data_IF_452680372468
#
_entry.id   IF_452680372468
#
_cell.length_a   1.000
_cell.length_b   1.000
_cell.length_c   1.000
_cell.angle_alpha   90.00
_cell.angle_beta   90.00
_cell.angle_gamma   90.00
#
_symmetry.space_group_name_H-M   'P 1'
#
loop_
_entity.id
_entity.type
_entity.pdbx_description
1 polymer ?
#
# COMPACT_ATOMS: atom_id res chain seq x y z
N UNK A 1 10.37 -21.05 18.08
CA UNK A 1 10.69 -19.06 17.53
C UNK A 1 9.80 -19.21 16.63
N UNK A 2 8.92 -18.38 16.62
CA UNK A 2 7.93 -18.28 15.40
C UNK A 2 8.49 -16.87 14.50
N UNK A 3 8.42 -16.89 13.70
CA UNK A 3 8.50 -15.46 12.75
C UNK A 3 7.44 -15.56 12.11
N UNK A 4 6.98 -14.19 11.58
CA UNK A 4 5.92 -13.42 11.16
C UNK A 4 4.52 -14.45 11.58
N UNK A 5 4.32 -14.52 13.39
CA UNK A 5 3.28 -15.49 13.61
C UNK A 5 2.00 -14.48 13.35
N UNK A 6 1.76 -13.70 12.81
CA UNK A 6 0.62 -12.82 12.29
C UNK A 6 0.08 -13.47 11.43
N UNK A 7 0.41 -14.38 10.66
CA UNK A 7 0.31 -15.07 9.88
C UNK A 7 -0.64 -16.35 9.95
N UNK A 8 -0.31 -16.69 11.21
CA UNK A 8 -1.03 -18.33 11.85
C UNK A 8 -2.28 -17.11 12.65
N UNK A 9 -3.61 -17.93 12.37
CA UNK A 9 -4.84 -16.96 13.03
C UNK A 9 -5.24 -18.79 13.30
N UNK A 10 -5.89 -18.35 14.51
CA UNK A 10 -7.10 -19.30 15.27
C UNK A 10 -6.86 -19.20 16.64
N UNK A 11 -8.12 -19.00 18.14
CA UNK A 11 -8.36 -19.41 18.85
C UNK A 11 -8.46 -20.85 19.32
N UNK A 12 -8.98 -21.63 18.18
CA UNK A 12 -9.78 -23.27 18.50
C UNK A 12 -9.15 -24.04 17.13
N UNK A 13 -9.59 -24.54 16.98
CA UNK A 13 -9.22 -25.99 15.77
C UNK A 13 -10.03 -25.62 14.73
N UNK A 14 -11.08 -25.17 15.33
CA UNK A 14 -12.57 -24.99 13.73
C UNK A 14 -12.41 -23.61 13.21
N UNK A 15 -11.26 -22.29 13.76
CA UNK A 15 -11.38 -21.36 13.33
C UNK A 15 -9.84 -20.94 12.28
N UNK A 16 -9.46 -22.24 13.23
CA UNK A 16 -7.53 -21.66 12.90
C UNK A 16 -7.26 -22.47 11.25
N UNK A 17 -6.63 -21.42 10.43
CA UNK A 17 -5.76 -21.58 9.52
C UNK A 17 -4.61 -23.29 9.41
N UNK A 18 -4.92 -23.19 8.24
CA UNK A 18 -3.47 -24.53 8.29
C UNK A 18 -2.06 -24.72 8.82
N UNK A 19 -1.74 -22.98 9.22
CA UNK A 19 -0.58 -22.91 9.85
C UNK A 19 -0.93 -22.48 11.67
N UNK A 20 -2.08 -22.11 11.73
CA UNK A 20 -2.30 -22.13 12.85
C UNK A 20 -2.62 -23.32 13.93
N UNK A 21 -3.62 -24.32 12.93
CA UNK A 21 -3.62 -25.29 13.61
C UNK A 21 -2.66 -26.56 13.70
N UNK A 22 -1.46 -26.35 12.99
CA UNK A 22 -0.38 -26.79 13.58
C UNK A 22 0.19 -26.41 14.86
N UNK A 23 0.08 -24.89 15.34
CA UNK A 23 0.80 -24.64 16.14
C UNK A 23 -0.24 -24.83 17.35
N UNK A 24 -1.62 -24.42 17.37
CA UNK A 24 -2.35 -24.94 18.64
C UNK A 24 -1.81 -26.54 18.62
N UNK A 25 -2.26 -27.48 18.04
CA UNK A 25 -2.47 -28.70 18.26
C UNK A 25 -0.82 -29.39 18.60
N UNK A 26 0.29 -28.99 18.31
CA UNK A 26 1.36 -29.49 17.92
C UNK A 26 2.03 -28.62 18.89
N UNK A 27 2.66 -27.51 19.39
CA UNK A 27 3.08 -26.66 19.82
C UNK A 27 2.10 -26.17 20.99
N UNK A 28 1.36 -25.12 21.15
CA UNK A 28 0.68 -24.88 21.93
C UNK A 28 0.61 -26.06 23.47
N UNK A 29 1.35 -25.16 24.20
CA UNK A 29 1.13 -26.37 25.78
C UNK A 29 1.90 -27.51 25.97
N UNK A 30 2.93 -27.53 24.44
CA UNK A 30 3.67 -28.63 25.08
C UNK A 30 5.41 -28.11 24.59
N UNK A 31 5.39 -26.48 24.36
CA UNK A 31 6.63 -26.19 24.49
C UNK A 31 6.78 -25.34 25.86
N UNK A 32 8.24 -25.87 26.93
CA UNK A 32 8.53 -24.85 28.02
C UNK A 32 8.26 -23.61 27.64
N UNK A 33 9.22 -22.97 26.68
CA UNK A 33 9.30 -21.57 26.32
C UNK A 33 8.26 -21.33 24.62
N UNK A 34 8.28 -19.85 24.45
CA UNK A 34 7.91 -19.79 23.02
C UNK A 34 8.12 -18.02 22.57
N UNK A 35 8.58 -18.19 21.42
CA UNK A 35 9.06 -16.66 21.03
C UNK A 35 8.43 -16.65 20.18
N UNK A 36 7.41 -15.76 19.82
CA UNK A 36 6.77 -14.72 18.75
C UNK A 36 6.95 -13.46 18.27
N UNK A 37 7.43 -13.17 17.02
CA UNK A 37 7.78 -12.07 16.53
C UNK A 37 6.67 -11.72 15.14
N UNK A 38 6.69 -10.78 15.05
CA UNK A 38 5.95 -9.90 13.92
C UNK A 38 6.32 -8.85 13.90
N UNK A 39 6.19 -8.32 12.54
CA UNK A 39 6.57 -6.56 12.32
C UNK A 39 4.86 -5.93 12.52
N UNK A 40 4.19 -6.94 11.97
CA UNK A 40 3.02 -6.17 11.87
C UNK A 40 1.94 -6.82 12.52
N UNK A 41 1.69 -7.30 14.31
CA UNK A 41 0.66 -8.20 14.76
C UNK A 41 -0.40 -7.79 15.04
N UNK A 42 -1.59 -7.89 13.46
CA UNK A 42 -2.74 -7.71 13.25
C UNK A 42 -2.78 -8.30 12.12
N UNK A 43 -4.12 -8.41 11.82
CA UNK A 43 -4.86 -9.03 10.63
C UNK A 43 -5.73 -8.39 10.32
N UNK A 44 -6.82 -8.51 8.87
CA UNK A 44 -7.44 -7.48 8.57
C UNK A 44 -8.88 -8.00 8.37
N UNK A 45 -8.69 -9.79 8.77
CA UNK A 45 -9.30 -10.55 8.49
C UNK A 45 -10.33 -10.79 10.23
N UNK A 46 -9.93 -10.26 10.97
CA UNK A 46 -10.38 -9.73 12.43
C UNK A 46 -10.05 -11.11 13.04
N UNK A 47 -9.18 -12.13 12.62
CA UNK A 47 -9.40 -13.47 12.94
C UNK A 47 -7.93 -13.51 14.12
N UNK A 48 -7.89 -13.93 15.40
CA UNK A 48 -6.84 -13.97 16.46
C UNK A 48 -5.61 -14.68 15.91
N UNK A 49 -4.69 -14.18 16.40
CA UNK A 49 -3.51 -14.78 16.09
C UNK A 49 -3.36 -15.57 17.13
N UNK A 50 -2.88 -17.03 16.85
CA UNK A 50 -2.60 -17.91 17.31
C UNK A 50 -0.94 -17.47 18.75
N UNK A 51 -2.07 -17.94 19.62
CA UNK A 51 -0.77 -17.48 21.28
C UNK A 51 -1.10 -16.65 21.34
N UNK A 52 -1.55 -15.79 20.90
CA UNK A 52 -1.89 -14.03 20.75
C UNK A 52 -2.75 -13.88 22.24
N UNK A 53 -2.67 -12.88 23.37
CA UNK A 53 -3.22 -12.52 24.19
C UNK A 53 -4.26 -11.18 23.91
N UNK A 54 -5.44 -11.23 24.37
CA UNK A 54 -6.40 -10.03 24.04
C UNK A 54 -7.03 -9.52 25.11
N UNK A 55 -6.54 -8.06 25.39
CA UNK A 55 -7.26 -7.59 26.81
C UNK A 55 -9.03 -8.06 26.76
N UNK A 56 -9.38 -7.50 27.63
CA UNK A 56 -11.05 -7.80 27.59
C UNK A 56 -11.65 -6.40 28.61
N UNK A 57 -12.25 -5.69 28.21
CA UNK A 57 -13.16 -5.80 26.96
C UNK A 57 -12.75 -5.53 25.81
N UNK A 58 -11.80 -4.67 25.47
CA UNK A 58 -11.67 -4.14 24.50
C UNK A 58 -10.64 -4.99 23.48
N UNK A 59 -10.22 -5.90 23.29
CA UNK A 59 -9.83 -7.00 22.52
C UNK A 59 -8.90 -6.37 21.79
N UNK A 60 -7.93 -6.12 22.46
CA UNK A 60 -6.30 -5.45 22.23
C UNK A 60 -5.48 -6.05 22.02
N UNK A 61 -4.22 -6.65 21.60
CA UNK A 61 -3.41 -7.86 21.33
C UNK A 61 -2.47 -7.42 22.08
N UNK A 62 -2.30 -8.05 23.35
CA UNK A 62 -1.50 -7.72 24.29
C UNK A 62 0.18 -8.33 23.85
N UNK A 63 1.51 -7.18 24.00
CA UNK A 63 2.71 -8.18 23.42
C UNK A 63 3.30 -7.96 24.90
N UNK A 64 4.19 -9.10 24.58
CA UNK A 64 5.41 -8.91 26.08
C UNK A 64 6.27 -7.59 25.56
N UNK A 65 6.64 -7.55 24.39
CA UNK A 65 7.49 -6.83 24.10
C UNK A 65 7.77 -5.71 22.66
N UNK A 66 7.29 -4.07 22.67
CA UNK A 66 7.27 -3.66 21.91
C UNK A 66 8.60 -2.99 21.52
N UNK A 67 9.09 -2.80 20.34
CA UNK A 67 9.69 -2.22 19.24
C UNK A 67 9.35 -1.17 18.40
N UNK A 68 8.86 -0.14 18.27
CA UNK A 68 8.25 0.81 17.70
C UNK A 68 8.76 1.55 15.88
N UNK A 69 8.05 1.41 15.15
CA UNK A 69 9.13 2.13 13.80
C UNK A 69 9.53 3.73 14.91
N UNK A 70 8.80 4.59 15.68
CA UNK A 70 9.71 5.57 16.04
C UNK A 70 10.67 5.54 16.78
N UNK A 71 11.08 4.24 17.57
CA UNK A 71 11.78 3.96 18.20
C UNK A 71 12.69 3.39 17.19
N UNK A 72 12.64 3.20 16.06
CA UNK A 72 13.55 2.27 15.42
C UNK A 72 14.45 3.71 14.62
N UNK A 73 13.38 4.91 14.15
CA UNK A 73 13.93 5.98 13.61
C UNK A 73 14.77 6.69 14.71
N UNK A 74 14.59 6.59 15.98
CA UNK A 74 15.28 7.48 16.83
C UNK A 74 16.71 7.09 16.76
N UNK A 75 16.86 5.56 17.10
CA UNK A 75 17.85 4.49 17.22
C UNK A 75 18.75 4.38 16.03
N UNK A 76 18.27 5.12 14.85
CA UNK A 76 18.96 5.37 13.65
C UNK A 76 18.83 4.04 12.32
N UNK A 77 17.89 2.72 13.37
CA UNK A 77 17.97 1.93 12.77
C UNK A 77 17.12 1.58 11.09
N UNK A 78 16.02 2.49 11.45
CA UNK A 78 14.95 2.72 10.38
C UNK A 78 14.94 4.39 9.58
N UNK A 79 14.79 4.57 8.55
CA UNK A 79 14.69 6.22 8.05
C UNK A 79 13.38 6.61 8.57
N UNK A 80 13.60 7.56 8.11
CA UNK A 80 12.11 8.38 8.33
C UNK A 80 11.33 8.45 7.32
N UNK A 81 10.09 7.64 6.91
CA UNK A 81 8.88 8.27 6.36
C UNK A 81 8.65 9.50 5.58
N UNK A 82 8.44 9.84 4.27
CA UNK A 82 7.58 11.05 3.99
C UNK A 82 6.56 10.50 2.99
N UNK A 83 5.49 10.32 3.21
CA UNK A 83 4.33 9.66 2.74
C UNK A 83 3.73 11.39 1.79
N UNK A 84 3.47 11.16 0.45
CA UNK A 84 3.06 12.12 -0.92
C UNK A 84 1.90 11.57 -1.38
N UNK A 85 0.56 11.85 -0.23
CA UNK A 85 -0.38 11.80 -1.01
C UNK A 85 -1.00 12.63 -2.64
N UNK A 86 -1.19 11.88 -3.53
CA UNK A 86 -1.87 12.76 -4.66
C UNK A 86 -3.03 12.78 -5.35
N UNK A 87 -3.64 13.93 -5.86
CA UNK A 87 -4.90 14.00 -6.14
C UNK A 87 -5.01 14.92 -6.95
N UNK A 88 -5.94 15.24 -7.40
CA UNK A 88 -6.15 16.43 -8.78
C UNK A 88 -8.14 16.74 -8.57
N UNK A 89 -8.14 18.44 -8.79
CA UNK A 89 -8.97 19.17 -8.28
C UNK A 89 -9.89 18.91 -9.44
N UNK A 90 -9.62 18.92 -10.87
CA UNK A 90 -10.16 19.00 -12.35
C UNK A 90 -10.37 17.66 -12.76
N UNK A 91 -10.85 16.67 -12.08
CA UNK A 91 -11.14 14.98 -12.14
C UNK A 91 -12.47 15.30 -13.37
N UNK A 92 -12.44 14.46 -14.52
CA UNK A 92 -13.29 14.58 -14.96
C UNK A 92 -13.97 13.36 -15.67
N UNK A 93 -15.37 13.05 -15.64
CA UNK A 93 -15.73 11.28 -15.91
C UNK A 93 -16.76 11.86 -16.70
N UNK A 94 -16.75 11.30 -18.05
CA UNK A 94 -17.29 11.04 -19.39
C UNK A 94 -18.16 9.79 -18.95
N UNK A 95 -19.71 9.91 -19.03
CA UNK A 95 -20.79 8.45 -19.01
C UNK A 95 -21.73 8.90 -19.90
N UNK A 96 -21.69 7.96 -20.97
CA UNK A 96 -22.84 7.98 -22.12
C UNK A 96 -23.10 9.06 -22.67
N UNK A 97 -23.65 10.21 -22.25
CA UNK A 97 -23.92 11.65 -22.37
C UNK A 97 -23.36 12.44 -21.38
N UNK A 98 -22.85 12.81 -20.13
CA UNK A 98 -22.54 13.81 -19.30
C UNK A 98 -21.14 13.57 -19.36
N UNK A 99 -20.49 14.89 -18.90
CA UNK A 99 -19.15 15.08 -18.28
C UNK A 99 -19.70 15.80 -16.75
N UNK A 100 -19.06 14.88 -16.34
CA UNK A 100 -19.28 15.40 -14.36
C UNK A 100 -17.67 15.68 -13.68
N UNK A 101 -17.46 17.38 -13.54
CA UNK A 101 -16.20 17.53 -12.59
C UNK A 101 -16.47 17.65 -11.31
N UNK A 102 -15.02 16.58 -10.91
CA UNK A 102 -15.02 16.25 -9.56
C UNK A 102 -14.23 17.20 -8.96
N UNK A 103 -13.74 17.39 -7.78
CA UNK A 103 -12.57 18.01 -6.78
C UNK A 103 -11.49 17.39 -6.12
N UNK A 104 -11.78 16.20 -6.24
CA UNK A 104 -10.72 14.93 -5.06
C UNK A 104 -11.17 13.78 -6.26
N UNK A 105 -10.23 12.76 -6.16
CA UNK A 105 -10.13 11.54 -6.48
C UNK A 105 -11.23 10.62 -5.82
N UNK A 106 -11.08 10.70 -4.22
CA UNK A 106 -12.15 10.61 -3.16
C UNK A 106 -13.87 10.92 -3.74
N UNK A 107 -13.83 12.37 -4.00
CA UNK A 107 -15.25 12.60 -4.70
C UNK A 107 -16.01 11.61 -5.89
N UNK A 108 -15.05 11.61 -6.65
CA UNK A 108 -15.14 11.10 -8.17
C UNK A 108 -15.34 9.99 -7.60
N UNK A 109 -14.68 8.74 -6.65
CA UNK A 109 -14.55 7.64 -6.62
C UNK A 109 -16.20 7.13 -5.95
N UNK A 110 -16.72 8.31 -5.49
CA UNK A 110 -18.17 8.29 -4.43
C UNK A 110 -18.88 8.38 -5.32
N UNK A 111 -19.09 9.64 -6.20
CA UNK A 111 -20.22 10.50 -6.78
C UNK A 111 -20.11 9.39 -8.22
N UNK A 112 -19.31 8.33 -8.75
CA UNK A 112 -19.46 7.91 -9.96
C UNK A 112 -18.97 6.28 -9.79
N UNK A 113 -18.94 5.26 -11.02
CA UNK A 113 -18.97 4.12 -11.15
C UNK A 113 -17.39 3.97 -11.39
N UNK A 114 -16.69 4.76 -10.95
CA UNK A 114 -15.15 4.74 -11.14
C UNK A 114 -14.43 4.34 -10.34
N UNK A 115 -13.35 3.24 -10.63
CA UNK A 115 -13.00 2.61 -9.54
C UNK A 115 -11.49 2.69 -9.55
N UNK A 116 -10.75 2.66 -8.21
CA UNK A 116 -8.89 2.90 -8.04
C UNK A 116 -8.48 2.42 -8.88
N UNK A 117 -8.97 1.47 -9.45
CA UNK A 117 -7.89 1.13 -10.81
C UNK A 117 -7.99 1.40 -11.72
N UNK A 118 -9.60 2.57 -12.03
CA UNK A 118 -9.19 3.14 -13.50
C UNK A 118 -8.53 4.54 -13.22
N UNK A 119 -7.65 4.77 -12.06
CA UNK A 119 -7.14 6.04 -11.82
C UNK A 119 -5.23 5.23 -11.84
N UNK A 120 -5.21 4.22 -11.12
CA UNK A 120 -4.04 3.65 -11.25
C UNK A 120 -3.38 2.97 -12.78
N UNK A 121 -4.21 3.37 -13.41
CA UNK A 121 -3.90 2.15 -14.98
C UNK A 121 -4.51 3.74 -15.84
N UNK A 122 -4.83 4.81 -15.86
CA UNK A 122 -4.76 6.25 -16.24
C UNK A 122 -3.30 6.71 -16.56
N UNK A 123 -2.89 7.00 -17.78
CA UNK A 123 -1.98 7.20 -18.48
C UNK A 123 -1.00 8.55 -18.23
N UNK A 124 -1.71 9.88 -18.17
CA UNK A 124 -1.61 10.78 -17.06
C UNK A 124 -1.30 10.69 -15.36
N UNK A 125 -2.16 10.08 -14.55
CA UNK A 125 -1.96 9.80 -13.20
C UNK A 125 -0.91 8.86 -13.20
N UNK A 126 -0.57 8.14 -13.71
CA UNK A 126 0.75 6.96 -14.02
C UNK A 126 2.25 8.22 -14.33
N UNK A 127 2.04 8.79 -15.28
CA UNK A 127 3.38 9.27 -15.38
C UNK A 127 3.38 10.39 -14.87
N UNK A 128 2.13 11.50 -14.31
CA UNK A 128 2.76 12.60 -13.26
C UNK A 128 3.34 12.10 -11.75
N UNK A 129 2.60 10.79 -11.52
CA UNK A 129 3.00 9.93 -10.30
C UNK A 129 4.48 9.26 -10.15
N UNK A 130 4.67 8.48 -11.50
CA UNK A 130 5.83 8.41 -11.68
C UNK A 130 6.96 9.75 -12.33
N UNK A 131 6.86 10.61 -12.31
CA UNK A 131 7.93 11.92 -12.79
C UNK A 131 8.06 12.47 -11.37
N UNK A 132 7.14 12.65 -10.55
CA UNK A 132 7.64 13.03 -8.99
C UNK A 132 8.40 11.70 -8.70
N UNK A 133 8.30 10.71 -8.85
CA UNK A 133 9.44 9.79 -8.07
C UNK A 133 10.69 9.69 -8.76
N UNK A 134 10.61 10.09 -9.61
CA UNK A 134 11.89 10.15 -10.79
C UNK A 134 12.74 11.00 -10.58
N UNK A 135 12.35 12.42 -10.06
CA UNK A 135 12.30 13.92 -9.90
C UNK A 135 13.31 14.05 -8.34
N UNK A 136 12.20 12.92 -7.41
CA UNK A 136 12.78 12.42 -5.68
C UNK A 136 13.68 11.98 -6.10
N UNK A 137 13.91 10.23 -6.92
CA UNK A 137 15.06 9.80 -6.79
C UNK A 137 16.63 10.21 -7.12
N UNK A 138 16.16 11.05 -8.36
CA UNK A 138 17.36 11.72 -9.01
C UNK A 138 17.98 12.66 -7.53
N UNK A 139 17.33 13.64 -6.96
CA UNK A 139 17.88 14.22 -5.50
C UNK A 139 17.97 13.54 -4.79
N UNK A 140 17.53 12.52 -4.25
CA UNK A 140 18.36 11.40 -3.67
C UNK A 140 19.43 10.52 -4.22
N UNK A 141 19.83 10.60 -5.37
CA UNK A 141 21.09 9.71 -5.84
C UNK A 141 21.93 11.37 -5.66
N UNK A 142 21.64 12.49 -5.69
CA UNK A 142 23.12 13.17 -5.49
C UNK A 142 24.03 13.18 -4.47
N UNK A 143 23.52 12.33 -2.82
CA UNK A 143 24.06 11.90 -1.75
C UNK A 143 24.07 10.67 -1.86
N UNK A 144 23.58 9.78 -2.23
CA UNK A 144 23.42 8.18 -2.23
C UNK A 144 23.35 7.96 -3.59
N UNK A 145 24.24 7.87 -4.34
CA UNK A 145 24.43 7.58 -5.69
C UNK A 145 23.71 6.19 -6.04
N UNK A 146 23.84 5.17 -5.39
CA UNK A 146 23.37 3.98 -5.74
C UNK A 146 21.99 3.88 -5.43
N UNK A 147 21.47 4.99 -4.54
CA UNK A 147 19.63 5.02 -4.34
C UNK A 147 19.32 4.30 -5.82
N UNK A 148 17.52 3.28 -4.90
CA UNK A 148 16.92 2.32 -6.15
C UNK A 148 15.64 3.71 -5.89
N UNK A 149 14.59 3.47 -7.00
CA UNK A 149 13.17 3.28 -6.82
C UNK A 149 12.63 2.03 -6.51
N UNK A 150 11.86 1.87 -5.84
CA UNK A 150 10.70 0.94 -6.02
C UNK A 150 8.95 1.11 -7.00
N UNK A 151 8.79 0.68 -7.62
CA UNK A 151 7.03 0.63 -8.33
C UNK A 151 6.36 -0.66 -7.14
N UNK A 152 5.62 -0.45 -7.06
CA UNK A 152 4.77 -1.59 -6.51
C UNK A 152 3.31 -1.38 -7.38
N UNK A 153 3.54 -2.39 -8.75
CA UNK A 153 2.31 -2.61 -10.09
C UNK A 153 1.14 -3.25 -9.47
N UNK A 154 -0.15 -2.83 -9.89
CA UNK A 154 -1.45 -4.16 -9.67
C UNK A 154 -1.51 -5.37 -10.58
N UNK A 155 -0.49 -5.37 -11.76
CA UNK A 155 -0.65 -6.80 -12.27
C UNK A 155 0.69 -7.03 -13.43
N UNK A 156 0.87 -7.92 -14.21
CA UNK A 156 2.30 -8.04 -14.46
C UNK A 156 2.17 -6.88 -16.40
N UNK A 157 0.64 -6.76 -16.71
CA UNK A 157 0.30 -6.38 -17.55
C UNK A 157 0.50 -4.13 -17.28
N UNK A 158 -0.11 -4.28 -16.10
CA UNK A 158 0.56 -3.03 -15.38
C UNK A 158 1.74 -2.34 -15.44
N UNK A 159 2.83 -3.81 -14.87
CA UNK A 159 4.14 -3.43 -14.55
C UNK A 159 4.60 -3.17 -15.88
N UNK A 160 4.87 -3.77 -16.78
CA UNK A 160 5.04 -3.65 -18.37
C UNK A 160 4.53 -1.72 -18.78
N UNK A 161 3.63 -1.93 -19.06
CA UNK A 161 3.36 -0.06 -18.99
C UNK A 161 4.05 1.09 -18.12
N UNK A 162 4.66 0.65 -16.56
CA UNK A 162 5.19 1.22 -16.16
C UNK A 162 6.72 1.09 -16.50
N UNK A 163 7.20 -0.17 -16.97
CA UNK A 163 8.55 0.31 -17.33
C UNK A 163 8.61 1.11 -18.24
N UNK A 164 7.77 1.05 -19.59
CA UNK A 164 7.27 1.19 -21.31
C UNK A 164 7.51 2.88 -20.60
N UNK A 165 6.55 3.49 -19.39
CA UNK A 165 6.84 4.72 -19.45
C UNK A 165 8.34 5.48 -18.50
N UNK A 166 8.53 4.72 -17.68
CA UNK A 166 9.67 4.84 -17.13
C UNK A 166 10.79 5.38 -18.05
N UNK A 167 11.12 3.91 -19.14
CA UNK A 167 12.31 4.13 -19.69
C UNK A 167 12.33 4.60 -21.10
N UNK A 168 11.02 4.92 -21.56
CA UNK A 168 10.79 5.70 -22.79
C UNK A 168 10.48 7.15 -22.48
N UNK A 169 9.80 7.36 -21.47
CA UNK A 169 9.57 8.83 -21.06
C UNK A 169 10.55 9.85 -20.15
N UNK A 170 10.85 8.69 -19.15
CA UNK A 170 11.47 9.49 -18.02
C UNK A 170 13.45 8.61 -18.07
N UNK A 171 13.43 7.94 -18.78
CA UNK A 171 15.00 7.54 -19.53
C UNK A 171 15.59 6.85 -18.20
N UNK A 172 14.94 5.93 -17.89
CA UNK A 172 15.06 5.57 -16.41
C UNK A 172 15.91 3.71 -16.74
N UNK A 173 16.57 3.53 -15.65
CA UNK A 173 16.71 2.02 -15.98
C UNK A 173 16.06 1.20 -15.01
N UNK A 174 15.18 0.33 -15.93
CA UNK A 174 14.29 -0.37 -15.20
C UNK A 174 14.42 -2.22 -15.23
N UNK A 175 14.45 -2.52 -13.82
CA UNK A 175 14.20 -4.46 -13.60
C UNK A 175 12.39 -4.71 -13.13
N UNK A 176 12.43 -5.65 -13.68
CA UNK A 176 10.71 -6.31 -13.48
C UNK A 176 11.13 -7.15 -12.83
N UNK A 177 10.00 -7.14 -11.59
CA UNK A 177 9.95 -8.88 -11.14
C UNK A 177 8.79 -9.20 -10.50
N UNK A 178 8.12 -10.09 -11.29
CA UNK A 178 6.89 -10.64 -11.16
C UNK A 178 6.78 -12.31 -10.52
N UNK A 179 6.03 -12.86 -10.28
CA UNK A 179 5.86 -14.22 -9.71
C UNK A 179 5.47 -15.10 -10.91
N UNK A 180 5.98 -14.16 -12.07
CA UNK A 180 5.89 -15.47 -13.38
C UNK A 180 7.38 -15.69 -13.80
N UNK A 181 7.99 -14.80 -13.24
CA UNK A 181 9.87 -15.20 -13.19
C UNK A 181 9.62 -16.37 -13.11
N UNK A 182 10.95 -17.58 -13.36
CA UNK A 182 11.34 -18.54 -13.48
C UNK A 182 11.98 -18.07 -11.78
N UNK A 183 12.89 -17.85 -11.52
CA UNK A 183 13.77 -17.04 -10.76
C UNK A 183 13.94 -15.72 -10.07
N UNK A 184 11.94 -15.39 -9.65
CA UNK A 184 12.54 -13.56 -9.10
C UNK A 184 13.71 -13.19 -8.16
N UNK A 185 13.84 -14.20 -7.05
CA UNK A 185 14.79 -13.71 -5.87
C UNK A 185 16.40 -14.25 -7.20
N UNK A 186 16.36 -14.19 -8.18
CA UNK A 186 17.54 -14.22 -8.87
C UNK A 186 17.75 -12.81 -9.28
N UNK A 187 16.82 -12.11 -9.83
CA UNK A 187 16.37 -10.74 -10.74
C UNK A 187 16.22 -10.09 -9.78
N UNK A 188 15.73 -10.34 -7.89
CA UNK A 188 15.96 -9.22 -7.11
C UNK A 188 17.67 -8.72 -6.73
N UNK A 189 17.89 -10.29 -6.59
CA UNK A 189 19.84 -10.19 -6.48
C UNK A 189 20.54 -9.71 -7.73
N UNK A 190 19.93 -9.55 -8.73
CA UNK A 190 20.50 -9.04 -9.60
C UNK A 190 20.42 -7.54 -9.73
N UNK A 191 19.21 -7.04 -9.13
CA UNK A 191 18.71 -5.30 -9.30
C UNK A 191 19.57 -4.68 -7.95
N UNK A 192 19.25 -6.06 -7.23
CA UNK A 192 20.46 -5.55 -5.76
C UNK A 192 22.43 -4.68 -5.69
N UNK A 193 22.60 -5.95 -6.79
CA UNK A 193 24.01 -5.46 -6.86
C UNK A 193 24.34 -4.80 -8.28
N UNK A 194 23.27 -4.14 -8.79
CA UNK A 194 22.98 -3.16 -10.30
C UNK A 194 22.67 -1.78 -9.66
N UNK A 195 23.57 -0.85 -10.86
CA UNK A 195 22.86 0.12 -10.71
C UNK A 195 21.97 1.25 -11.57
N UNK A 196 20.94 -0.16 -11.83
CA UNK A 196 19.87 0.52 -12.49
C UNK A 196 18.67 1.01 -11.26
N UNK A 197 17.92 2.22 -11.67
CA UNK A 197 17.42 3.25 -10.81
C UNK A 197 16.05 2.48 -10.17
N UNK A 198 15.51 2.16 -11.02
CA UNK A 198 14.17 1.13 -10.22
C UNK A 198 13.87 -0.22 -10.78
N UNK A 199 13.51 -0.76 -9.60
CA UNK A 199 12.58 -2.08 -9.35
C UNK A 199 10.68 -1.82 -9.59
N UNK A 200 10.66 -2.55 -10.57
CA UNK A 200 9.23 -2.64 -10.61
C UNK A 200 8.52 -4.09 -10.59
N UNK A 201 7.57 -4.17 -9.05
CA UNK A 201 6.92 -5.02 -9.01
C UNK A 201 5.80 -5.64 -8.83
N UNK A 202 5.26 -6.87 -8.78
CA UNK A 202 3.93 -7.17 -8.68
C UNK A 202 3.33 -8.05 -7.65
N UNK A 203 3.45 -7.66 -6.35
CA UNK A 203 3.09 -9.00 -5.21
C UNK A 203 4.80 -9.38 -4.81
N UNK A 204 5.34 -9.46 -5.52
CA UNK A 204 6.30 -10.76 -5.34
C UNK A 204 7.53 -9.77 -4.37
N UNK A 205 7.56 -8.37 -3.99
CA UNK A 205 8.42 -7.02 -2.93
C UNK A 205 7.67 -7.36 -1.44
N UNK A 206 6.43 -7.54 -1.12
CA UNK A 206 6.24 -7.41 -0.25
C UNK A 206 6.15 -8.38 0.82
N UNK A 207 6.87 -9.55 0.66
CA UNK A 207 7.41 -10.42 1.53
C UNK A 207 8.96 -11.29 1.12
N UNK A 208 9.95 -11.03 2.34
CA UNK A 208 10.81 -11.78 2.09
C UNK A 208 12.38 -11.57 1.87
N UNK A 209 12.45 -10.13 0.76
CA UNK A 209 13.16 -9.44 0.04
C UNK A 209 13.66 -8.54 1.29
N UNK A 210 15.11 -8.32 1.60
CA UNK A 210 15.46 -7.18 1.79
C UNK A 210 16.41 -6.44 0.80
N UNK A 211 16.00 -4.80 0.68
CA UNK A 211 16.70 -4.74 -0.69
C UNK A 211 16.99 -2.40 0.20
N UNK A 212 18.48 -2.46 0.61
CA UNK A 212 18.60 -1.23 1.84
C UNK A 212 18.77 -0.13 0.69
N UNK A 213 18.97 -0.40 -0.68
CA UNK A 213 19.27 0.82 -1.34
C UNK A 213 17.80 1.02 -1.88
N UNK A 214 16.45 1.08 -1.60
CA UNK A 214 15.44 1.40 -2.11
C UNK A 214 15.38 2.18 -0.73
N UNK A 215 15.21 3.51 -1.99
CA UNK A 215 14.75 5.09 -0.86
C UNK A 215 13.67 5.84 -1.20
N UNK A 216 12.86 5.78 -2.78
CA UNK A 216 11.71 5.78 -2.92
C UNK A 216 10.95 4.82 -3.56
N UNK A 217 9.25 4.84 -3.38
CA UNK A 217 8.86 4.10 -3.74
C UNK A 217 7.35 4.45 -4.51
N UNK A 218 6.77 4.40 -5.57
CA UNK A 218 6.19 4.48 -6.34
C UNK A 218 4.67 3.48 -5.93
N UNK A 219 3.62 3.54 -5.25
CA UNK A 219 2.47 2.89 -4.98
C UNK A 219 1.27 2.45 -5.93
N UNK A 220 1.35 1.71 -6.65
CA UNK A 220 0.37 1.78 -7.42
C UNK A 220 -0.41 0.01 -8.11
N UNK A 221 -0.91 -0.23 -6.26
CA UNK A 221 -1.18 -1.33 -6.04
C UNK A 221 -3.26 -1.18 -5.98
N UNK A 222 -3.62 -2.48 -6.49
CA UNK A 222 -4.64 -2.84 -6.52
C UNK A 222 -5.57 -3.06 -5.09
N UNK A 223 -4.26 -3.82 -4.15
CA UNK A 223 -4.34 -3.90 -2.95
C UNK A 223 -4.91 -2.82 -1.72
N UNK A 224 -5.47 -2.97 -1.25
CA UNK A 224 -5.89 -1.86 -0.15
C UNK A 224 -6.02 -1.99 1.40
N UNK A 225 -4.96 -2.94 1.81
CA UNK A 225 -4.91 -2.97 3.08
C UNK A 225 -4.28 -2.62 4.07
N UNK A 226 -3.86 -2.22 5.34
CA UNK A 226 -3.06 -1.11 5.72
C UNK A 226 -1.92 -1.87 6.01
N UNK A 227 -1.94 -3.15 6.58
CA UNK A 227 -0.47 -4.28 6.46
C UNK A 227 0.22 -4.19 5.15
N UNK A 228 -0.62 -4.32 3.95
CA UNK A 228 -0.08 -4.34 2.94
C UNK A 228 0.85 -3.07 2.59
N UNK A 229 -0.21 -2.23 2.65
CA UNK A 229 0.66 -0.82 2.50
C UNK A 229 2.22 -0.78 3.58
N UNK A 230 1.91 -0.94 5.08
CA UNK A 230 3.17 -1.26 6.02
C UNK A 230 3.92 -2.03 5.40
N UNK A 231 3.69 -3.23 4.59
CA UNK A 231 4.68 -3.68 4.54
C UNK A 231 5.57 -3.32 3.29
N UNK A 232 4.79 -2.75 2.15
CA UNK A 232 5.13 -2.08 1.34
C UNK A 232 6.08 -0.55 2.07
N UNK A 233 6.34 -0.07 2.23
CA UNK A 233 7.05 1.22 3.06
C UNK A 233 7.89 0.64 3.99
N UNK A 234 7.97 -0.36 4.40
CA UNK A 234 9.23 -1.16 5.25
C UNK A 234 10.02 -1.20 4.06
N UNK A 235 9.74 -1.30 3.32
CA UNK A 235 11.20 -1.76 2.34
C UNK A 235 11.51 -0.84 1.69
N UNK A 236 11.59 0.43 1.98
CA UNK A 236 12.34 1.65 1.93
C UNK A 236 13.09 2.38 3.03
N UNK A 237 12.77 1.82 4.37
CA UNK A 237 12.99 2.14 5.76
C UNK A 237 13.95 1.36 5.99
N UNK A 238 14.97 0.76 5.50
CA UNK A 238 15.94 0.05 5.65
C UNK A 238 17.11 0.78 5.36
N UNK A 239 18.11 1.81 6.54
CA UNK A 239 19.16 2.58 6.81
C UNK A 239 20.51 2.01 5.94
N UNK A 240 21.35 2.42 5.44
CA UNK A 240 22.48 2.32 4.50
C UNK A 240 23.52 2.67 4.88
N UNK A 241 25.00 2.85 4.67
CA UNK A 241 25.85 3.76 5.00
C UNK A 241 25.69 5.29 4.57
N UNK A 242 24.57 5.38 3.83
CA UNK A 242 24.61 7.23 3.33
C UNK A 242 23.67 7.97 4.25
N UNK A 243 24.56 9.05 4.28
CA UNK A 243 24.23 10.13 5.32
C UNK A 243 22.41 10.73 5.47
N UNK A 244 22.10 10.63 4.43
CA UNK A 244 19.96 11.64 4.03
C UNK A 244 19.57 9.87 4.16
N UNK A 245 19.08 10.21 5.24
CA UNK A 245 18.07 8.68 5.88
C UNK A 245 16.69 9.17 5.66
N UNK A 246 16.04 9.53 4.74
CA UNK A 246 14.51 9.97 4.46
C UNK A 246 14.13 8.64 3.39
N UNK A 247 13.18 8.36 3.80
CA UNK A 247 12.45 7.31 2.49
C UNK A 247 11.28 8.19 1.91
N UNK A 248 10.39 7.84 0.65
CA UNK A 248 9.81 8.66 0.14
C UNK A 248 8.87 7.54 -0.44
N UNK A 249 7.50 8.11 -0.34
CA UNK A 249 6.18 6.96 -0.49
C UNK A 249 5.31 7.64 -1.37
N UNK A 250 5.03 7.70 -2.96
CA UNK A 250 4.05 7.91 -3.57
C UNK A 250 2.89 7.47 -3.87
N UNK A 251 1.78 7.82 -3.41
CA UNK A 251 0.64 7.21 -4.01
C UNK A 251 -0.62 8.23 -4.06
N UNK A 252 -1.45 7.71 -5.00
CA UNK A 252 -2.77 8.89 -4.84
C UNK A 252 -3.61 8.54 -3.75
N UNK A 253 -4.43 9.66 -3.56
CA UNK A 253 -5.09 10.35 -2.38
C UNK A 253 -6.73 9.77 -2.35
N UNK A 254 -6.69 8.39 -2.67
CA UNK A 254 -7.77 7.38 -2.47
C UNK A 254 -8.36 6.94 -1.10
N UNK A 255 -8.96 7.01 -0.02
CA UNK A 255 -9.92 7.09 1.19
C UNK A 255 -9.25 6.14 1.99
N UNK A 256 -8.83 5.25 1.41
CA UNK A 256 -7.95 3.88 2.33
C UNK A 256 -6.36 4.42 2.71
N UNK A 257 -6.17 4.47 1.95
CA UNK A 257 -4.83 4.63 1.58
C UNK A 257 -4.60 6.38 2.74
N UNK A 258 -5.16 7.53 2.41
CA UNK A 258 -5.28 8.20 3.27
C UNK A 258 -5.12 8.25 4.51
N UNK A 259 -6.25 7.06 5.22
CA UNK A 259 -6.11 6.71 6.51
C UNK A 259 -4.86 6.10 7.08
N UNK A 260 -4.37 5.41 6.09
CA UNK A 260 -2.81 4.34 6.44
C UNK A 260 -1.83 5.18 6.40
N UNK A 261 -1.65 6.45 5.58
CA UNK A 261 -0.50 7.74 5.81
C UNK A 261 -0.89 8.15 7.34
N UNK A 262 -2.07 8.36 7.48
CA UNK A 262 -2.43 9.17 8.61
C UNK A 262 -2.17 8.31 9.99
N UNK A 263 -2.23 7.16 10.07
CA UNK A 263 -2.19 6.37 10.83
C UNK A 263 -0.75 5.64 11.13
N UNK A 264 0.20 6.25 10.42
CA UNK A 264 1.54 5.17 10.31
C UNK A 264 2.01 5.76 11.60
N UNK A 265 1.92 6.06 12.18
CA UNK A 265 2.68 6.75 13.71
C UNK A 265 1.87 5.97 14.78
N UNK A 266 0.51 5.49 14.56
CA UNK A 266 0.54 4.07 15.28
C UNK A 266 0.67 2.51 15.15
N UNK A 267 1.61 2.62 16.08
CA UNK A 267 2.20 1.02 15.86
C UNK A 267 0.99 -0.21 15.46
N UNK A 268 0.00 -0.45 16.35
CA UNK A 268 -1.03 -1.03 16.46
C UNK A 268 -2.07 -0.04 15.94
N UNK A 269 -2.93 -0.28 15.19
CA UNK A 269 -3.99 0.28 14.65
C UNK A 269 -5.31 -0.33 15.49
N UNK A 270 -6.33 0.93 15.68
CA UNK A 270 -7.27 0.38 16.62
C UNK A 270 -8.23 -0.32 15.88
N UNK A 271 -8.41 -0.22 14.46
CA UNK A 271 -8.99 -1.17 13.85
C UNK A 271 -8.74 -2.95 13.69
N UNK A 272 -7.73 -2.90 14.95
CA UNK A 272 -7.61 -3.77 15.58
C UNK A 272 -8.06 -4.77 16.06
N UNK A 273 -9.04 -4.04 17.10
CA UNK A 273 -9.82 -4.87 17.85
C UNK A 273 -10.44 -6.48 17.60
N UNK A 274 -10.11 -7.29 18.39
CA UNK A 274 -10.73 -8.57 18.38
C UNK A 274 -12.33 -8.30 18.70
N UNK A 275 -13.24 -8.77 17.69
CA UNK A 275 -14.21 -8.88 18.27
C UNK A 275 -15.00 -10.33 18.88
N UNK A 276 -14.59 -10.29 19.86
CA UNK A 276 -15.23 -11.46 20.72
C UNK A 276 -16.30 -10.48 21.91
N UNK A 277 -17.16 -10.53 20.88
CA UNK A 277 -18.58 -10.24 21.95
C UNK A 277 -19.84 -10.97 21.24
N UNK A 278 -19.78 -11.81 22.39
CA UNK A 278 -21.20 -13.12 22.07
C UNK A 278 -22.81 -12.86 21.98
N UNK A 279 -22.96 -11.65 20.53
CA UNK A 279 -24.25 -11.39 20.32
C UNK A 279 -24.55 -11.77 18.79
N UNK A 280 -25.71 -13.25 18.86
CA UNK A 280 -26.56 -13.32 18.12
C UNK A 280 -27.11 -12.50 17.08
N UNK A 281 -26.47 -12.23 16.07
CA UNK A 281 -26.71 -11.41 15.01
C UNK A 281 -27.85 -12.06 14.49
N UNK A 282 -29.36 -12.27 14.47
CA UNK A 282 -30.37 -12.32 14.18
C UNK A 282 -30.13 -12.25 12.64
N UNK A 283 -29.72 -13.42 11.99
CA UNK A 283 -29.93 -13.12 10.21
C UNK A 283 -31.21 -13.30 9.62
N UNK A 284 -31.71 -12.42 9.57
CA UNK A 284 -33.19 -12.07 9.03
C UNK A 284 -33.27 -13.05 7.77
N UNK A 285 -33.78 -14.30 8.15
CA UNK A 285 -33.70 -15.61 7.03
C UNK A 285 -35.40 -15.39 6.66
N UNK A 286 -35.70 -14.34 5.42
CA UNK A 286 -36.53 -14.92 4.96
C UNK A 286 -36.57 -15.20 3.36
N UNK A 287 -36.63 -16.66 3.63
CA UNK A 287 -36.57 -17.42 2.21
C UNK A 287 -38.24 -17.65 1.58
N UNK A 288 -38.15 -16.97 0.67
CA UNK A 288 -39.12 -17.31 -0.29
C UNK A 288 -38.63 -18.29 -1.38
N UNK A 289 -39.03 -19.43 -1.84
CA UNK A 289 -38.45 -20.37 -3.01
C UNK A 289 -38.93 -20.18 -4.62
N UNK A 290 -38.55 -20.23 -5.18
CA UNK A 290 -38.76 -20.36 -6.76
C UNK A 290 -40.44 -20.67 -6.74
N UNK A 291 -40.29 -20.50 -8.12
CA UNK A 291 -40.92 -21.64 -9.32
C UNK A 291 -41.07 -20.90 -10.85
N UNK A 292 -40.93 -22.03 -11.68
CA UNK A 292 -40.33 -22.22 -13.14
C UNK A 292 -41.10 -21.40 -13.98
N UNK A 293 -40.40 -20.85 -15.02
CA UNK A 293 -41.28 -20.47 -16.49
C UNK A 293 -40.14 -20.59 -17.74
N UNK A 294 -40.39 -21.18 -19.00
CA UNK A 294 -39.68 -21.53 -19.68
C UNK A 294 -39.08 -20.33 -20.78
N UNK A 295 -37.50 -20.49 -20.93
CA UNK A 295 -37.47 -20.60 -22.68
C UNK A 295 -36.95 -19.01 -23.44
N UNK A 296 -35.76 -18.49 -23.85
CA UNK A 296 -35.31 -18.53 -25.00
C UNK A 296 -34.90 -16.62 -25.32
N UNK A 297 -34.09 -16.62 -25.48
CA UNK A 297 -32.78 -15.71 -26.60
C UNK A 297 -32.39 -14.49 -26.29
N UNK A 298 -31.39 -14.37 -26.77
CA UNK A 298 -29.90 -13.73 -27.12
C UNK A 298 -30.16 -12.27 -26.93
N UNK A 299 -28.80 -11.56 -26.30
CA UNK A 299 -29.09 -10.39 -26.28
C UNK A 299 -27.00 -10.29 -25.51
N UNK A 300 -26.15 -9.74 -26.50
CA UNK A 300 -25.03 -9.12 -25.76
C UNK A 300 -25.55 -7.84 -25.74
N UNK A 301 -24.78 -7.78 -24.52
CA UNK A 301 -24.73 -6.46 -23.43
C UNK A 301 -23.08 -6.15 -22.86
N UNK A 302 -22.39 -5.26 -23.77
CA UNK A 302 -20.89 -5.59 -23.45
C UNK A 302 -20.94 -4.41 -22.13
N UNK A 303 -19.62 -4.06 -21.65
CA UNK A 303 -19.45 -3.56 -20.22
C UNK A 303 -19.40 -1.98 -20.78
N UNK A 304 -20.32 -1.05 -20.36
CA UNK A 304 -19.82 0.19 -20.28
C UNK A 304 -18.64 0.50 -19.72
N UNK A 305 -17.48 0.66 -20.06
CA UNK A 305 -16.35 1.08 -19.25
C UNK A 305 -16.37 2.81 -18.87
N UNK A 306 -16.41 3.56 -17.99
CA UNK A 306 -16.43 4.59 -17.78
C UNK A 306 -14.76 5.44 -18.01
N UNK A 307 -14.39 6.55 -18.53
CA UNK A 307 -13.43 6.69 -18.87
C UNK A 307 -13.09 8.11 -17.99
N UNK A 308 -11.96 8.15 -17.04
CA UNK A 308 -11.65 9.30 -16.48
C UNK A 308 -10.62 10.25 -17.00
N UNK A 309 -10.91 11.27 -17.46
CA UNK A 309 -9.71 12.62 -17.91
C UNK A 309 -9.17 13.21 -16.61
N UNK A 310 -8.17 13.51 -16.68
CA UNK A 310 -7.39 14.48 -15.73
C UNK A 310 -7.21 15.84 -16.64
N UNK A 311 -7.58 17.01 -15.93
CA UNK A 311 -7.26 18.16 -16.72
C UNK A 311 -6.12 18.64 -16.66
N UNK A 312 -6.20 19.56 -18.24
CA UNK A 312 -4.24 20.45 -18.56
C UNK A 312 -4.04 21.06 -17.40
N UNK A 313 -3.51 21.39 -16.73
CA UNK A 313 -3.24 22.84 -15.79
C UNK A 313 -1.89 23.16 -16.94
N UNK A 314 -2.57 24.70 -18.10
CA UNK A 314 -1.54 25.63 -18.41
C UNK A 314 -0.18 26.09 -17.07
N UNK A 315 0.68 25.99 -17.44
CA UNK A 315 1.92 26.33 -17.03
C UNK A 315 1.88 27.50 -16.47
N UNK A 316 1.68 28.00 -15.03
CA UNK A 316 1.66 29.11 -14.62
C UNK A 316 3.28 28.40 -13.10
N UNK A 317 4.35 29.53 -13.46
CA UNK A 317 5.36 29.44 -12.36
C UNK A 317 5.01 30.53 -11.34
N UNK A 318 4.65 30.00 -10.19
CA UNK A 318 4.89 31.15 -9.00
C UNK A 318 4.92 30.27 -7.42
N UNK A 319 6.63 30.79 -7.20
CA UNK A 319 6.43 30.35 -5.70
C UNK A 319 5.50 31.18 -4.76
N UNK A 320 5.91 30.95 -3.37
CA UNK A 320 5.42 31.37 -2.26
C UNK A 320 5.57 30.65 -0.87
N UNK A 321 6.42 30.86 -0.04
CA UNK A 321 6.44 30.33 1.03
C UNK A 321 5.50 30.84 2.07
N UNK A 322 4.66 30.41 3.11
CA UNK A 322 4.26 30.86 4.13
C UNK A 322 4.27 29.49 5.17
N UNK A 323 4.91 29.60 6.56
CA UNK A 323 5.12 29.25 7.17
C UNK A 323 3.91 28.93 8.44
N UNK A 324 2.90 28.00 8.85
CA UNK A 324 3.06 27.87 10.23
C UNK A 324 1.64 26.33 10.29
N UNK A 325 2.33 25.20 10.17
CA UNK A 325 1.68 24.07 10.82
C UNK A 325 1.88 22.48 9.91
N UNK A 326 2.08 21.35 10.88
CA UNK A 326 2.13 20.11 10.15
C UNK A 326 1.99 19.53 8.37
N UNK A 327 1.73 20.52 7.43
CA UNK A 327 1.24 19.77 6.41
C UNK A 327 2.00 20.71 5.48
N UNK A 328 2.43 20.16 5.01
CA UNK A 328 2.93 21.17 3.27
C UNK A 328 1.82 20.51 1.94
N UNK A 329 1.40 21.74 1.51
CA UNK A 329 0.36 21.29 0.37
C UNK A 329 1.13 21.83 -1.17
N UNK A 330 1.48 21.41 -1.62
CA UNK A 330 2.13 21.70 -2.96
C UNK A 330 1.33 21.58 -4.52
N UNK A 331 1.20 22.74 -4.90
CA UNK A 331 -0.17 23.03 -5.92
C UNK A 331 1.17 22.92 -7.21
N UNK A 332 0.37 21.97 -8.35
CA UNK A 332 1.17 21.71 -9.65
C UNK A 332 0.02 21.55 -10.94
N UNK A 333 -0.22 22.55 -11.46
CA UNK A 333 -1.20 22.27 -12.50
C UNK A 333 -2.74 22.01 -12.03
N UNK A 334 -3.41 20.62 -12.69
CA UNK A 334 -4.08 20.53 -12.19
C UNK A 334 -4.40 19.33 -10.96
N UNK A 335 -3.12 18.88 -10.82
CA UNK A 335 -2.73 18.15 -9.59
C UNK A 335 -2.40 18.56 -8.46
N UNK A 336 -2.78 18.06 -7.11
CA UNK A 336 -2.13 18.36 -5.83
C UNK A 336 -1.34 17.73 -4.91
N UNK A 337 -1.09 17.93 -4.28
CA UNK A 337 -0.23 16.81 -3.02
C UNK A 337 -0.24 17.28 -1.60
N UNK A 338 0.00 16.49 -0.99
CA UNK A 338 -0.09 16.81 0.56
C UNK A 338 0.93 15.46 0.75
N UNK A 339 1.60 16.09 1.64
CA UNK A 339 2.86 15.65 2.01
C UNK A 339 2.70 15.57 3.31
N UNK A 340 2.56 14.17 3.88
CA UNK A 340 2.40 13.54 5.82
C UNK A 340 4.25 13.21 5.70
N UNK A 341 4.87 13.94 6.66
CA UNK A 341 5.71 13.83 6.94
C UNK A 341 5.30 13.42 8.53
N UNK A 342 6.23 11.85 8.17
CA UNK A 342 5.72 10.80 10.07
C UNK A 342 7.17 11.21 11.04
N UNK A 343 6.94 11.17 12.19
CA UNK A 343 7.93 11.11 13.35
C UNK A 343 8.33 12.49 12.93
N UNK A 344 8.22 13.52 12.79
CA UNK A 344 8.98 14.88 12.78
C UNK A 344 9.51 15.04 14.18
N UNK A 345 10.34 15.10 14.51
CA UNK A 345 10.95 15.65 15.78
C UNK A 345 10.89 16.75 16.18
N UNK A 346 10.25 17.32 17.15
CA UNK A 346 9.99 18.69 17.59
C UNK A 346 11.45 19.67 17.99
#
# INVERSE_FOLDING_TARGET
>A
MFDEIHHCSGSELENANVWGLQVLTKIQGLATYTLALSGTPWRSDSLPIVMGKYSDPDGQLLVDYQYTLKQAIEDGVCRAPKITLIDNEHLSVTNSEKVESFSSILEMLKQTKASYQSVIHNQEAMEYLLGLGCERLAMVRKDSPNAGGLVVAASVQHAQTIKEILSQKFGQTVAIVTYRHEEPLAEIERYRHSDAQWIVSVGMISEGTDIPRLQVCCHMSSVKTELYFRQVLGRILRVNSSSEQQAWLFTFAEQSLIQFAERIEQDIPESCVFANMGVLVEADTSVQQNHLGSKALLGSHGSQSSKVSWGDGSNGSTNLYGTLGTFDELRLGAFRQRVISAFVVS
#
